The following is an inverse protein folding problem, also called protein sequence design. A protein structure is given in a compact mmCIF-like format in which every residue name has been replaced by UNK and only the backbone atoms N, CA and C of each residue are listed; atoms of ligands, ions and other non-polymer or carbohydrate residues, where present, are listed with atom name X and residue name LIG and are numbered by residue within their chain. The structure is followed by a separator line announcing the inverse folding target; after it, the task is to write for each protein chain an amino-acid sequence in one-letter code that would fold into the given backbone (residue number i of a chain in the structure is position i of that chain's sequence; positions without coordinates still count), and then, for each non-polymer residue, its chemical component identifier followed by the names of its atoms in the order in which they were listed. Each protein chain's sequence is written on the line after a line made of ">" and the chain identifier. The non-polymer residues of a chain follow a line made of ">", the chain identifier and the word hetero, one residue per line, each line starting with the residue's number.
data_IF_892856818040
#
_entry.id   IF_892856818040
#
_cell.length_a   1.000
_cell.length_b   1.000
_cell.length_c   1.000
_cell.angle_alpha   90.00
_cell.angle_beta   90.00
_cell.angle_gamma   90.00
#
_symmetry.space_group_name_H-M   'P 1'
#
loop_
_entity.id
_entity.type
_entity.pdbx_description
1 polymer ?
#
# COMPACT_ATOMS: atom_id res chain seq x y z
N UNK A 1 28.41 24.08 10.62
CA UNK A 1 27.01 22.81 9.82
C UNK A 1 27.85 21.73 9.53
N UNK A 2 26.84 20.74 10.16
CA UNK A 2 27.29 19.15 9.90
C UNK A 2 26.21 18.83 8.76
N UNK A 3 27.08 18.55 7.34
CA UNK A 3 26.34 18.61 6.35
C UNK A 3 26.95 16.89 6.33
N UNK A 4 25.73 16.06 6.91
CA UNK A 4 25.89 14.29 6.61
C UNK A 4 25.81 14.13 5.25
N UNK A 5 26.82 13.70 5.02
CA UNK A 5 27.54 12.95 3.86
C UNK A 5 26.34 11.63 3.83
N UNK A 6 25.64 11.52 3.72
CA UNK A 6 24.98 10.09 3.71
C UNK A 6 24.91 9.57 2.38
N UNK A 7 25.45 8.45 1.90
CA UNK A 7 25.17 8.04 0.59
C UNK A 7 23.62 7.68 0.48
N UNK A 8 23.43 7.85 -0.95
CA UNK A 8 22.21 8.44 -1.27
C UNK A 8 21.21 6.80 -1.05
N UNK A 9 22.10 5.75 -1.02
CA UNK A 9 21.72 4.01 -1.12
C UNK A 9 21.40 3.78 0.38
N UNK A 10 21.69 4.96 1.38
CA UNK A 10 21.49 5.06 2.62
C UNK A 10 20.41 5.77 3.14
N UNK A 11 19.97 6.97 2.51
CA UNK A 11 18.85 7.54 2.30
C UNK A 11 17.38 6.43 2.10
N UNK A 12 17.96 6.25 1.01
CA UNK A 12 17.08 5.21 0.40
C UNK A 12 16.79 3.78 1.31
N UNK A 13 17.35 3.50 1.63
CA UNK A 13 16.96 2.29 2.65
C UNK A 13 16.33 2.97 3.80
N UNK A 14 16.56 4.30 4.38
CA UNK A 14 15.88 4.89 5.75
C UNK A 14 14.83 5.26 5.45
N UNK A 15 14.82 5.55 4.05
CA UNK A 15 13.24 5.70 3.65
C UNK A 15 12.03 4.39 3.50
N UNK A 16 12.67 3.43 3.09
CA UNK A 16 12.29 2.32 2.73
C UNK A 16 11.76 1.77 4.10
N UNK A 17 12.81 1.39 5.01
CA UNK A 17 12.60 1.12 6.47
C UNK A 17 11.55 1.64 7.19
N UNK A 18 11.22 2.93 6.88
CA UNK A 18 10.35 3.87 7.64
C UNK A 18 8.98 3.90 6.31
N UNK A 19 9.28 3.56 5.22
CA UNK A 19 7.81 2.99 5.01
C UNK A 19 7.50 1.78 5.04
N UNK A 20 8.10 0.98 5.55
CA UNK A 20 8.11 -0.47 5.72
C UNK A 20 7.60 -0.75 7.67
N UNK A 21 8.03 0.19 7.94
CA UNK A 21 7.50 0.28 9.58
C UNK A 21 6.23 0.91 9.39
N UNK A 22 5.61 2.04 8.72
CA UNK A 22 4.40 2.39 8.88
C UNK A 22 3.26 1.22 7.84
N UNK A 23 3.77 0.68 7.37
CA UNK A 23 3.06 -0.79 6.75
C UNK A 23 3.35 -1.78 7.62
N UNK A 24 4.07 -1.78 8.26
CA UNK A 24 4.40 -2.45 9.51
C UNK A 24 3.66 -2.44 11.05
N UNK A 25 3.40 -1.06 11.43
CA UNK A 25 3.04 -1.02 12.59
C UNK A 25 1.25 -1.25 12.12
N UNK A 26 0.89 -1.09 11.07
CA UNK A 26 -0.63 -1.39 10.43
C UNK A 26 -1.08 -2.77 10.60
N UNK A 27 0.02 -3.94 10.54
CA UNK A 27 0.42 -5.12 10.43
C UNK A 27 0.60 -6.17 12.24
N UNK A 28 0.56 -5.55 13.29
CA UNK A 28 0.97 -6.40 15.10
C UNK A 28 -0.42 -6.38 15.38
N UNK A 29 -0.88 -7.48 15.69
CA UNK A 29 -1.10 -8.68 16.36
C UNK A 29 -1.13 -9.73 16.10
N UNK A 30 -0.04 -10.79 15.97
CA UNK A 30 -0.21 -12.06 16.09
C UNK A 30 0.20 -13.29 14.88
N UNK A 31 1.29 -14.02 15.13
CA UNK A 31 1.69 -15.17 13.83
C UNK A 31 1.05 -15.86 13.74
N UNK A 32 0.42 -16.89 12.92
CA UNK A 32 0.19 -18.36 12.62
C UNK A 32 -0.01 -18.48 11.13
N UNK A 33 0.83 -19.22 10.48
CA UNK A 33 1.42 -19.72 9.82
C UNK A 33 0.57 -20.59 8.94
N UNK A 34 -0.49 -20.79 7.76
CA UNK A 34 -0.25 -21.60 6.39
C UNK A 34 -0.79 -20.53 4.97
N UNK A 35 -0.44 -21.79 4.15
CA UNK A 35 -0.67 -20.64 2.85
C UNK A 35 -1.86 -20.84 2.37
N UNK A 36 -2.10 -20.76 0.76
CA UNK A 36 -2.58 -20.93 -0.12
C UNK A 36 -4.24 -19.59 -0.10
N UNK A 37 -3.69 -19.19 -1.51
CA UNK A 37 -4.96 -18.27 -2.17
C UNK A 37 -5.52 -17.24 -1.88
N UNK A 38 -5.42 -16.01 -2.91
CA UNK A 38 -6.21 -14.96 -3.39
C UNK A 38 -7.05 -14.51 -2.86
N UNK A 39 -6.44 -13.77 -1.53
CA UNK A 39 -7.51 -12.69 -0.80
C UNK A 39 -7.23 -11.56 -0.93
N UNK A 40 -8.62 -10.76 -1.01
CA UNK A 40 -8.92 -9.27 -1.27
C UNK A 40 -8.47 -8.90 -0.49
N UNK A 41 -7.58 -7.21 -0.58
CA UNK A 41 -6.84 -6.65 -0.09
C UNK A 41 -7.26 -6.38 1.35
N UNK A 42 -6.29 -6.75 2.03
CA UNK A 42 -6.18 -7.29 3.49
C UNK A 42 -6.56 -5.16 3.78
N UNK A 43 -7.73 -5.04 4.64
CA UNK A 43 -7.85 -3.73 4.91
C UNK A 43 -6.20 -3.14 5.96
N UNK A 44 -6.10 -1.90 6.00
CA UNK A 44 -4.71 -1.36 6.93
C UNK A 44 -4.99 -0.81 8.18
N UNK A 45 -6.69 -1.00 8.77
CA UNK A 45 -6.35 -1.25 10.07
C UNK A 45 -7.42 -1.74 10.42
N UNK A 46 -7.01 -3.32 11.08
CA UNK A 46 -7.67 -3.68 11.63
C UNK A 46 -8.87 -3.72 12.18
N UNK A 47 -8.74 -2.62 12.69
CA UNK A 47 -10.20 -1.64 13.79
C UNK A 47 -11.02 -1.04 12.62
N UNK A 48 -10.80 -0.07 11.31
CA UNK A 48 -11.73 0.39 10.85
C UNK A 48 -12.33 -0.57 9.95
N UNK A 49 -11.67 -1.58 9.59
CA UNK A 49 -12.62 -2.56 8.61
C UNK A 49 -13.61 -3.78 9.75
N UNK A 50 -13.02 -3.79 10.27
CA UNK A 50 -13.78 -4.52 11.72
C UNK A 50 -14.90 -3.78 12.26
N UNK A 51 -14.66 -2.13 12.59
CA UNK A 51 -15.74 -1.20 13.02
C UNK A 51 -17.00 -0.85 11.58
N UNK A 52 -16.38 -0.71 10.59
CA UNK A 52 -17.57 -0.64 9.46
C UNK A 52 -18.32 -1.69 9.50
N UNK A 53 -17.56 -3.33 9.33
CA UNK A 53 -18.51 -4.20 9.35
C UNK A 53 -18.89 -4.92 10.56
N UNK A 54 -18.88 -4.54 11.79
CA UNK A 54 -19.99 -4.09 13.04
C UNK A 54 -20.77 -3.21 12.77
N UNK A 55 -21.07 -2.06 11.94
CA UNK A 55 -21.52 -1.57 12.27
C UNK A 55 -22.90 -1.42 10.63
N UNK A 56 -21.93 -2.07 9.85
CA UNK A 56 -23.43 -2.66 8.95
C UNK A 56 -24.22 -3.98 9.26
N UNK A 57 -23.38 -4.71 10.32
CA UNK A 57 -24.33 -5.88 10.80
C UNK A 57 -25.25 -5.17 11.95
N UNK A 58 -24.89 -4.15 12.73
CA UNK A 58 -25.89 -3.70 13.65
C UNK A 58 -27.12 -2.49 12.67
N UNK A 59 -26.99 -1.92 11.53
CA UNK A 59 -27.57 -1.93 10.69
C UNK A 59 -28.74 -3.17 10.34
N UNK A 60 -28.26 -4.06 9.83
CA UNK A 60 -28.76 -5.30 9.49
C UNK A 60 -29.42 -6.11 10.50
N UNK A 61 -28.97 -6.05 11.58
CA UNK A 61 -30.16 -6.64 12.80
C UNK A 61 -31.17 -5.36 13.14
N UNK A 62 -30.64 -3.76 12.76
CA UNK A 62 -32.04 -3.12 13.55
C UNK A 62 -32.97 -3.31 12.29
N UNK A 63 -32.63 -3.90 10.78
CA UNK A 63 -33.32 -3.55 9.87
C UNK A 63 -34.77 -4.65 9.79
N UNK A 64 -33.80 -5.89 10.45
CA UNK A 64 -34.41 -7.01 10.95
C UNK A 64 -35.68 -7.42 11.90
N UNK A 65 -35.14 -5.97 13.05
CA UNK A 65 -36.36 -5.87 13.99
C UNK A 65 -36.92 -4.65 13.46
N UNK A 66 -37.34 -4.03 12.61
CA UNK A 66 -38.56 -2.96 12.42
C UNK A 66 -39.06 -4.18 11.27
N UNK A 67 -38.60 -4.77 10.24
CA UNK A 67 -39.35 -5.38 10.18
C UNK A 67 -40.15 -6.56 10.60
N UNK A 68 -40.03 -7.39 11.64
CA UNK A 68 -40.37 -7.85 12.23
C UNK A 68 -41.49 -7.20 13.44
N UNK A 69 -41.07 -5.98 13.70
CA UNK A 69 -42.14 -5.00 14.67
C UNK A 69 -43.40 -4.57 13.64
N UNK A 70 -42.70 -4.95 12.19
CA UNK A 70 -44.15 -4.36 11.42
C UNK A 70 -44.99 -5.15 11.35
N UNK A 71 -44.20 -6.26 11.18
CA UNK A 71 -44.84 -7.94 10.74
C UNK A 71 -46.37 -7.80 12.44
N UNK A 72 -45.37 -8.17 13.70
CA UNK A 72 -46.53 -7.90 14.55
C UNK A 72 -47.87 -7.11 14.62
N UNK A 73 -47.44 -5.68 14.62
CA UNK A 73 -48.13 -4.62 14.39
C UNK A 73 -49.15 -4.81 13.00
N UNK A 74 -48.73 -5.42 11.90
CA UNK A 74 -49.75 -5.45 10.97
C UNK A 74 -50.57 -6.73 11.46
N UNK A 75 -50.18 -8.05 11.95
CA UNK A 75 -50.92 -9.11 12.65
C UNK A 75 -52.48 -8.21 13.65
N UNK A 76 -51.62 -7.91 14.75
CA UNK A 76 -52.64 -7.03 16.11
C UNK A 76 -53.40 -5.93 15.38
N UNK A 77 -53.00 -5.81 13.56
CA UNK A 77 -54.17 -4.90 13.39
C UNK A 77 -55.16 -5.35 12.39
N UNK A 78 -55.15 -6.46 11.97
CA UNK A 78 -56.06 -7.67 11.42
C UNK A 78 -56.98 -8.36 12.18
N UNK A 79 -55.90 -8.50 13.38
CA UNK A 79 -56.92 -8.88 14.49
C UNK A 79 -57.98 -7.76 15.04
N UNK A 80 -57.61 -6.75 15.37
CA UNK A 80 -58.50 -5.90 15.61
C UNK A 80 -59.68 -5.39 14.37
N UNK A 81 -59.54 -5.39 13.48
CA UNK A 81 -60.56 -5.62 12.20
C UNK A 81 -61.30 -6.43 12.37
N UNK A 82 -60.62 -7.75 12.39
CA UNK A 82 -61.52 -8.61 12.94
C UNK A 82 -62.35 -8.74 13.79
N UNK A 83 -62.35 -8.83 15.15
CA UNK A 83 -63.17 -8.22 16.42
C UNK A 83 -63.91 -7.14 15.66
N UNK A 84 -63.70 -5.46 15.35
CA UNK A 84 -64.58 -4.94 15.05
C UNK A 84 -65.47 -5.41 13.59
N UNK A 85 -65.38 -6.17 12.95
CA UNK A 85 -66.01 -6.93 11.94
C UNK A 85 -67.19 -7.99 12.57
N UNK A 86 -66.73 -8.30 13.88
CA UNK A 86 -67.81 -9.13 14.68
C UNK A 86 -68.96 -8.37 15.25
N UNK A 87 -69.40 -7.12 15.54
CA UNK A 87 -69.98 -6.43 15.98
C UNK A 87 -70.96 -6.24 14.85
N UNK A 88 -72.20 -6.65 15.48
CA UNK A 88 -73.73 -6.69 14.55
C UNK A 88 -74.15 -5.78 14.87
N UNK A 89 -74.38 -4.72 13.60
CA UNK A 89 -75.40 -3.71 13.79
C UNK A 89 -77.22 -4.26 13.92
N UNK A 90 -77.25 -4.50 14.92
CA UNK A 90 -78.62 -4.95 15.20
C UNK A 90 -78.96 -4.52 16.11
N UNK A 91 -80.27 -3.27 17.00
CA UNK A 91 -80.41 -3.15 18.15
C UNK A 91 -81.42 -4.01 18.26
N UNK A 92 -81.26 -4.86 19.47
CA UNK A 92 -82.25 -5.59 20.02
C UNK A 92 -81.99 -6.22 21.79
N UNK A 93 -82.66 -5.65 22.26
CA UNK A 93 -83.26 -5.45 23.96
C UNK A 93 -81.75 -6.88 24.41
N UNK A 94 -80.79 -7.29 25.55
CA UNK A 94 -81.04 -7.02 26.79
C UNK A 94 -80.00 -7.79 27.90
N UNK A 95 -79.67 -9.17 26.90
CA UNK A 95 -78.17 -9.73 26.98
C UNK A 95 -77.29 -9.18 26.62
N UNK A 96 -77.22 -8.57 25.48
CA UNK A 96 -76.06 -8.13 24.90
C UNK A 96 -75.13 -7.03 25.32
N UNK A 97 -75.53 -6.30 26.51
CA UNK A 97 -74.90 -5.12 27.20
C UNK A 97 -73.70 -5.89 28.07
N UNK A 98 -73.48 -6.75 28.09
CA UNK A 98 -72.10 -7.62 29.17
C UNK A 98 -71.46 -7.89 27.78
N UNK A 99 -71.61 -8.45 26.66
CA UNK A 99 -70.58 -8.90 25.72
C UNK A 99 -70.30 -7.85 24.69
N UNK A 100 -70.93 -6.28 24.59
CA UNK A 100 -70.56 -5.57 23.90
C UNK A 100 -69.36 -4.71 25.18
N UNK A 101 -69.73 -4.69 26.64
CA UNK A 101 -68.66 -3.98 27.08
C UNK A 101 -67.05 -4.97 27.37
N UNK A 102 -67.29 -5.98 27.10
CA UNK A 102 -66.15 -6.87 27.08
C UNK A 102 -65.91 -7.02 25.71
N UNK A 103 -66.25 -6.70 24.62
CA UNK A 103 -65.67 -6.29 23.32
C UNK A 103 -65.21 -5.17 23.53
N UNK A 104 -65.63 -3.82 24.06
CA UNK A 104 -65.23 -2.69 24.28
C UNK A 104 -64.32 -2.51 24.65
N UNK A 105 -63.83 -3.41 25.51
CA UNK A 105 -62.22 -3.05 26.69
C UNK A 105 -61.87 -3.89 25.93
N UNK A 106 -61.95 -5.35 25.65
CA UNK A 106 -61.05 -5.88 24.12
C UNK A 106 -60.00 -4.80 23.48
N UNK A 107 -61.11 -4.03 22.70
CA UNK A 107 -60.61 -3.42 21.58
C UNK A 107 -59.88 -2.30 21.65
N UNK A 108 -60.52 -1.79 23.08
CA UNK A 108 -59.22 -0.48 24.15
C UNK A 108 -58.21 -1.11 24.28
N UNK A 109 -58.01 -2.23 25.12
CA UNK A 109 -56.57 -2.87 25.34
C UNK A 109 -55.79 -2.86 24.09
N UNK A 110 -56.51 -3.64 22.66
CA UNK A 110 -56.15 -3.76 21.72
C UNK A 110 -55.17 -2.38 20.86
N UNK A 111 -56.09 -1.52 21.09
CA UNK A 111 -55.53 -0.35 20.33
C UNK A 111 -54.24 0.60 21.13
N UNK A 112 -54.25 0.42 22.41
CA UNK A 112 -53.30 0.52 23.73
C UNK A 112 -52.01 -0.38 22.94
N UNK A 113 -52.26 -1.58 22.86
CA UNK A 113 -51.17 -2.29 22.31
C UNK A 113 -50.70 -2.06 21.04
N UNK A 114 -51.07 -1.61 20.16
CA UNK A 114 -50.87 -1.18 18.87
C UNK A 114 -50.32 0.35 18.76
N UNK A 115 -50.56 1.23 19.34
CA UNK A 115 -50.59 2.55 20.24
C UNK A 115 -48.80 1.93 20.18
N UNK A 116 -48.64 1.03 21.39
CA UNK A 116 -47.18 1.06 22.18
C UNK A 116 -46.36 0.60 21.41
N UNK A 117 -47.06 -0.73 20.33
CA UNK A 117 -46.31 -0.94 19.25
C UNK A 117 -45.44 -0.25 18.22
N UNK A 118 -46.55 1.02 18.07
CA UNK A 118 -45.68 1.97 16.79
C UNK A 118 -45.45 2.98 17.54
N UNK A 119 -45.23 3.85 18.36
CA UNK A 119 -44.27 3.89 19.35
C UNK A 119 -43.12 3.30 19.40
N UNK A 120 -42.60 1.91 19.38
CA UNK A 120 -41.47 1.23 19.47
C UNK A 120 -41.04 0.86 17.96
N UNK A 121 -42.19 0.76 16.78
CA UNK A 121 -41.34 0.88 15.42
C UNK A 121 -40.76 2.17 15.12
N UNK A 122 -41.29 3.30 15.62
CA UNK A 122 -40.45 4.86 15.63
C UNK A 122 -39.37 5.37 16.09
N UNK A 123 -39.38 4.27 17.50
CA UNK A 123 -37.53 4.55 17.92
C UNK A 123 -37.05 3.78 17.36
N UNK A 124 -37.15 2.42 17.12
CA UNK A 124 -36.27 1.71 16.01
C UNK A 124 -35.86 1.94 15.25
N UNK A 125 -37.33 3.12 14.25
CA UNK A 125 -36.72 3.50 12.96
C UNK A 125 -35.37 4.96 12.83
N UNK A 126 -36.09 5.54 14.37
CA UNK A 126 -34.96 6.63 14.57
C UNK A 126 -33.33 5.97 14.90
N UNK A 127 -33.15 4.87 15.57
CA UNK A 127 -31.87 4.42 16.09
C UNK A 127 -31.25 3.51 15.10
N UNK A 128 -32.55 3.79 13.48
CA UNK A 128 -31.32 3.17 12.14
C UNK A 128 -31.14 3.98 11.58
N UNK A 129 -31.88 5.02 11.52
CA UNK A 129 -31.10 6.18 10.62
C UNK A 129 -29.89 6.85 11.10
N UNK A 130 -29.55 6.87 12.66
CA UNK A 130 -28.76 7.44 13.31
C UNK A 130 -27.63 6.46 12.97
N UNK A 131 -27.64 5.19 13.16
CA UNK A 131 -26.60 4.29 12.70
C UNK A 131 -26.45 4.16 11.44
N UNK A 132 -27.24 4.13 10.54
CA UNK A 132 -26.90 4.54 9.10
C UNK A 132 -26.18 5.30 8.74
N UNK A 133 -26.18 6.55 9.35
CA UNK A 133 -25.58 7.95 9.13
C UNK A 133 -24.23 7.46 9.52
N UNK A 134 -24.16 6.92 10.87
CA UNK A 134 -22.45 6.66 11.21
C UNK A 134 -21.91 5.66 10.10
N UNK A 135 -22.66 4.51 9.85
CA UNK A 135 -22.31 3.71 8.85
C UNK A 135 -21.67 4.22 7.43
N UNK A 136 -22.94 5.22 7.20
CA UNK A 136 -21.71 6.00 5.61
C UNK A 136 -21.00 6.70 6.03
N UNK A 137 -20.38 7.59 7.41
CA UNK A 137 -19.28 7.75 7.49
C UNK A 137 -17.86 7.17 7.78
N UNK A 138 -18.43 5.68 8.39
CA UNK A 138 -16.98 5.24 8.25
C UNK A 138 -17.07 4.05 7.09
N UNK A 139 -17.93 3.99 6.24
CA UNK A 139 -17.14 4.10 4.96
C UNK A 139 -16.99 5.01 4.03
N UNK A 140 -17.25 6.23 4.16
CA UNK A 140 -15.80 7.47 3.16
C UNK A 140 -14.60 7.32 4.52
N UNK A 141 -14.71 6.68 5.35
CA UNK A 141 -12.82 6.74 6.05
C UNK A 141 -12.38 5.98 5.76
N UNK A 142 -13.16 4.45 5.52
CA UNK A 142 -12.57 3.48 4.76
C UNK A 142 -12.11 3.46 3.63
N UNK A 143 -13.05 3.96 2.48
CA UNK A 143 -12.33 4.49 0.92
C UNK A 143 -11.52 5.05 1.02
N UNK A 144 -11.08 6.11 2.27
CA UNK A 144 -10.04 7.10 1.72
C UNK A 144 -8.67 6.34 2.43
N UNK A 145 -9.13 5.63 3.38
CA UNK A 145 -7.44 4.72 3.93
C UNK A 145 -7.30 3.61 3.07
N UNK A 146 -8.32 2.81 1.88
CA UNK A 146 -7.98 1.97 0.85
C UNK A 146 -6.97 2.88 0.07
N UNK A 147 -7.87 4.07 -0.63
CA UNK A 147 -6.96 4.64 -1.65
C UNK A 147 -5.12 5.13 -1.34
N UNK A 148 -5.63 5.69 -0.21
CA UNK A 148 -3.74 5.84 0.62
C UNK A 148 -3.31 4.59 0.36
N UNK A 149 -3.53 3.30 1.05
CA UNK A 149 -2.72 2.35 0.98
C UNK A 149 -2.58 1.72 -0.29
N UNK A 150 -3.17 1.51 -1.32
CA UNK A 150 -2.76 1.28 -2.64
C UNK A 150 -1.66 2.57 -3.73
N UNK A 151 -1.58 3.46 -2.92
CA UNK A 151 -1.05 4.75 -3.26
C UNK A 151 0.39 3.91 -2.31
N UNK A 152 0.31 3.91 -1.65
CA UNK A 152 1.87 3.54 -0.27
C UNK A 152 1.93 2.29 -1.35
N UNK A 153 1.68 1.34 -1.59
CA UNK A 153 2.09 0.03 -2.29
C UNK A 153 2.28 0.39 -3.58
N UNK A 154 1.90 1.01 -4.27
CA UNK A 154 1.90 1.64 -5.69
C UNK A 154 3.98 2.10 -5.38
N UNK A 155 4.30 3.01 -4.58
CA UNK A 155 5.18 3.56 -4.41
C UNK A 155 6.32 2.70 -3.61
N UNK A 156 6.11 1.70 -2.51
CA UNK A 156 7.11 0.46 -2.42
C UNK A 156 7.54 0.05 -3.24
N UNK A 157 6.59 -0.80 -4.89
CA UNK A 157 6.83 -1.11 -5.83
C UNK A 157 8.07 -0.45 -6.48
N UNK A 158 7.68 0.86 -6.53
CA UNK A 158 8.56 1.92 -7.44
C UNK A 158 10.03 1.87 -6.39
N UNK A 159 9.98 2.09 -5.40
CA UNK A 159 11.52 2.64 -4.73
C UNK A 159 11.83 1.00 -4.75
N UNK A 160 11.41 -0.19 -4.73
CA UNK A 160 12.01 -1.70 -4.79
C UNK A 160 12.50 -1.72 -5.99
N UNK A 161 11.80 -1.30 -7.10
CA UNK A 161 12.44 -1.47 -8.67
C UNK A 161 13.79 -0.14 -8.37
N UNK A 162 13.53 0.99 -7.88
CA UNK A 162 14.85 1.96 -8.30
C UNK A 162 15.85 1.64 -6.96
N UNK A 163 15.97 0.61 -6.30
CA UNK A 163 17.06 -0.31 -5.30
C UNK A 163 17.52 -0.75 -5.84
N UNK A 164 16.89 -1.74 -6.94
CA UNK A 164 17.21 -2.88 -7.13
C UNK A 164 18.53 -2.40 -8.73
N UNK A 165 17.70 -1.37 -9.54
CA UNK A 165 18.37 -0.51 -10.40
C UNK A 165 19.48 0.10 -9.84
N UNK A 166 19.59 0.44 -8.70
CA UNK A 166 21.06 0.87 -8.10
C UNK A 166 21.82 0.31 -7.81
N UNK A 167 21.23 -1.06 -6.95
CA UNK A 167 22.30 -2.07 -6.77
C UNK A 167 23.63 -2.97 -8.20
N UNK A 168 22.36 -3.07 -9.40
CA UNK A 168 22.98 -3.39 -10.68
C UNK A 168 24.08 -2.04 -11.10
N UNK A 169 24.06 -1.07 -10.68
CA UNK A 169 24.90 -0.01 -11.25
C UNK A 169 26.17 -0.31 -10.08
N UNK A 170 25.78 -0.23 -9.06
CA UNK A 170 26.90 -0.90 -8.48
C UNK A 170 27.93 -1.38 -8.01
N UNK A 171 27.40 -2.95 -9.02
CA UNK A 171 28.43 -3.90 -9.45
C UNK A 171 28.99 -3.54 -10.76
N UNK A 172 28.29 -3.00 -11.38
CA UNK A 172 29.19 -2.46 -12.42
C UNK A 172 30.22 -1.32 -12.78
N UNK A 173 29.82 -0.83 -11.69
CA UNK A 173 31.14 0.16 -11.46
C UNK A 173 32.09 -0.56 -10.19
N UNK A 174 32.19 -1.11 -9.87
CA UNK A 174 32.89 -2.12 -9.35
C UNK A 174 33.85 -3.19 -10.06
N UNK A 175 33.05 -3.62 -11.20
CA UNK A 175 33.68 -4.24 -12.11
C UNK A 175 34.65 -3.24 -13.04
N UNK A 176 34.63 -1.90 -13.37
CA UNK A 176 34.92 -0.86 -14.37
C UNK A 176 35.94 -0.56 -13.24
N UNK A 177 36.12 -0.28 -11.81
CA UNK A 177 37.05 -0.08 -11.21
C UNK A 177 38.25 -1.17 -11.19
N UNK A 178 37.66 -2.30 -11.21
CA UNK A 178 38.85 -3.56 -11.14
C UNK A 178 39.29 -3.69 -12.23
N UNK A 179 38.78 -3.57 -13.71
CA UNK A 179 39.52 -3.75 -14.87
C UNK A 179 40.38 -2.41 -15.42
N UNK A 180 40.05 -1.00 -14.50
CA UNK A 180 40.88 -0.27 -14.19
C UNK A 180 42.04 -0.37 -13.24
N UNK A 181 41.92 -1.06 -12.43
CA UNK A 181 42.98 -1.46 -11.58
C UNK A 181 44.18 -2.26 -12.57
N UNK A 182 43.43 -3.22 -12.98
CA UNK A 182 44.12 -4.42 -13.76
C UNK A 182 45.00 -3.79 -15.42
N UNK A 183 44.69 -2.81 -15.76
CA UNK A 183 44.78 -1.75 -16.62
C UNK A 183 46.21 -0.93 -16.20
N UNK A 184 46.13 -0.22 -15.36
CA UNK A 184 46.81 -0.01 -14.40
C UNK A 184 48.32 -1.32 -14.12
N UNK A 185 47.93 -1.61 -13.34
CA UNK A 185 49.00 -3.28 -13.56
C UNK A 185 49.84 -3.43 -14.45
N UNK A 186 49.02 -3.62 -15.92
CA UNK A 186 49.64 -3.86 -17.39
C UNK A 186 50.15 -3.09 -17.58
N UNK A 187 49.86 -1.52 -17.63
CA UNK A 187 50.73 -0.11 -17.80
C UNK A 187 51.86 -0.50 -17.46
N UNK A 188 52.19 -0.59 -15.85
CA UNK A 188 53.56 -0.27 -15.47
C UNK A 188 54.05 -1.31 -15.29
N UNK A 189 53.56 -2.79 -15.69
CA UNK A 189 54.56 -3.58 -16.31
C UNK A 189 55.29 -3.32 -17.80
N UNK A 190 54.68 -2.69 -18.33
CA UNK A 190 55.10 -2.63 -19.81
C UNK A 190 56.19 -1.36 -19.96
N UNK A 191 55.59 -0.36 -19.20
CA UNK A 191 56.97 0.79 -18.74
C UNK A 191 58.08 0.10 -17.88
N UNK A 192 57.74 -0.88 -17.27
CA UNK A 192 59.09 -1.55 -16.60
C UNK A 192 59.53 -2.53 -17.38
N UNK A 193 59.32 -3.16 -18.61
CA UNK A 193 60.14 -3.57 -19.74
C UNK A 193 60.69 -2.80 -21.02
N UNK A 194 59.87 -1.46 -20.97
CA UNK A 194 60.41 -0.18 -21.72
C UNK A 194 61.77 0.27 -21.19
N UNK A 195 61.57 0.41 -19.65
CA UNK A 195 62.77 0.91 -19.59
C UNK A 195 63.73 -0.11 -19.01
N UNK A 196 63.96 -0.98 -19.16
CA UNK A 196 64.86 -2.33 -19.57
C UNK A 196 64.87 -2.41 -20.81
N UNK A 197 64.45 -2.70 -21.64
CA UNK A 197 64.85 -2.71 -23.22
C UNK A 197 65.80 -1.08 -23.54
N UNK A 198 65.38 -0.08 -23.21
CA UNK A 198 65.99 1.07 -23.31
C UNK A 198 67.39 1.14 -22.78
N UNK A 199 67.61 0.42 -21.25
CA UNK A 199 68.73 0.35 -20.30
C UNK A 199 69.62 -0.76 -20.88
N UNK A 200 69.61 -1.33 -21.74
CA UNK A 200 70.01 -2.78 -22.79
C UNK A 200 70.22 -1.83 -24.14
N UNK A 201 69.53 -0.91 -24.51
CA UNK A 201 70.09 -0.14 -25.57
C UNK A 201 71.21 0.58 -25.55
N UNK A 202 71.17 1.30 -24.80
CA UNK A 202 72.09 1.96 -24.08
C UNK A 202 74.06 1.52 -23.33
N UNK A 203 73.33 0.01 -23.17
CA UNK A 203 74.25 -0.88 -23.08
C UNK A 203 75.51 -0.89 -23.99
N UNK A 204 74.71 -1.53 -24.99
CA UNK A 204 74.80 -2.22 -26.44
C UNK A 204 75.99 -0.50 -27.48
N UNK A 205 74.88 0.29 -27.17
CA UNK A 205 75.85 2.06 -27.69
C UNK A 205 76.91 2.05 -27.22
N UNK A 206 76.96 2.15 -25.33
CA UNK A 206 78.48 2.26 -25.25
C UNK A 206 79.82 1.13 -25.07
N UNK A 207 79.13 -0.26 -25.94
CA UNK A 207 80.08 -1.40 -25.77
C UNK A 207 80.58 -1.38 -27.17
N UNK A 208 80.30 -0.35 -28.30
CA UNK A 208 80.33 -0.29 -29.68
C UNK A 208 80.41 0.72 -29.93
N UNK A 209 81.98 1.72 -30.62
CA UNK A 209 81.49 2.85 -30.95
C UNK A 209 81.10 2.95 -32.42
N UNK A 210 81.41 2.21 -33.38
CA UNK A 210 80.52 1.97 -34.82
C UNK A 210 78.89 2.21 -34.62
N UNK A 211 78.15 1.77 -33.12
CA UNK A 211 77.07 1.79 -32.75
C UNK A 211 76.83 3.25 -31.95
N UNK A 212 77.11 3.74 -31.31
CA UNK A 212 77.39 5.16 -31.14
C UNK A 212 76.96 6.37 -32.16
N UNK A 213 77.40 6.44 -33.49
CA UNK A 213 77.56 6.69 -34.37
C UNK A 213 76.54 6.43 -35.32
N UNK A 214 75.62 5.58 -35.60
CA UNK A 214 74.59 5.12 -36.37
C UNK A 214 73.34 5.13 -35.14
N UNK A 215 73.43 5.09 -34.02
CA UNK A 215 72.39 6.21 -32.92
C UNK A 215 72.30 7.35 -32.98
N UNK A 216 73.37 8.25 -33.32
CA UNK A 216 73.72 9.55 -33.35
C UNK A 216 72.99 9.65 -34.13
N UNK A 217 72.82 8.96 -35.84
CA UNK A 217 72.25 9.42 -36.81
C UNK A 217 70.88 8.66 -36.51
N UNK A 218 70.29 7.83 -36.09
CA UNK A 218 68.83 7.25 -35.86
C UNK A 218 68.17 8.21 -35.37
N UNK A 219 69.00 8.69 -34.19
CA UNK A 219 68.37 10.13 -33.67
C UNK A 219 67.89 11.41 -34.15
N UNK A 220 69.12 11.42 -34.86
CA UNK A 220 68.64 12.44 -36.32
C UNK A 220 67.59 12.46 -36.97
N UNK A 221 67.32 11.24 -37.73
CA UNK A 221 66.27 10.70 -38.61
C UNK A 221 65.00 10.82 -37.64
N UNK A 222 64.99 10.02 -36.47
CA UNK A 222 63.73 10.31 -35.57
C UNK A 222 63.52 11.90 -35.54
N UNK A 223 63.86 12.66 -35.24
CA UNK A 223 64.08 14.58 -34.95
C UNK A 223 63.27 14.89 -35.97
N UNK A 224 63.88 14.28 -37.52
CA UNK A 224 63.64 14.82 -38.70
C UNK A 224 62.24 14.49 -38.86
N UNK A 225 61.63 13.34 -38.97
CA UNK A 225 60.42 12.50 -39.11
C UNK A 225 59.65 13.16 -37.91
N UNK A 226 59.37 13.50 -36.76
CA UNK A 226 58.61 13.99 -36.07
C UNK A 226 58.32 15.55 -36.06
N UNK A 227 59.46 16.42 -36.93
CA UNK A 227 59.21 17.09 -37.44
C UNK A 227 58.58 17.58 -38.86
N UNK A 228 58.87 16.55 -39.38
CA UNK A 228 58.23 16.36 -40.90
C UNK A 228 56.31 15.83 -40.53
N UNK A 229 56.04 15.24 -39.29
CA UNK A 229 54.96 14.98 -39.12
C UNK A 229 54.30 16.05 -38.50
N UNK A 230 54.58 16.76 -37.55
CA UNK A 230 54.46 18.57 -36.88
C UNK A 230 53.95 19.19 -37.78
N UNK A 231 54.96 18.96 -39.34
CA UNK A 231 54.85 20.11 -40.28
C UNK A 231 53.35 20.16 -41.47
N UNK A 232 52.99 18.19 -41.27
CA UNK A 232 52.01 17.94 -42.04
C UNK A 232 50.57 17.67 -41.06
N UNK A 233 50.38 17.75 -39.64
CA UNK A 233 49.37 17.72 -39.13
C UNK A 233 49.09 19.69 -38.74
N UNK A 234 50.02 20.41 -38.98
CA UNK A 234 49.26 21.74 -38.93
C UNK A 234 48.93 22.86 -40.38
#
# INVERSE_FOLDING_TARGET
>A
MVIENESPAVRLRRKLTALSDEYSKDKQIHPRSKSVNSRAPVPSDPNASLRYRRMRRKVDVLRTQIDAALHDNYLSTTELNSVKDMIPTRDDDAPLKKKHDEQNLVTTELIQVLHSKQTKIDELEQQLKDIEQQESQWKAKYERECHRRESLQKKLLELEKELQNRQCQSILLGQLQTDVERLHIAFNALEAENNQLTAQLSLVQNSCPSSARLSSQLEKFRHELAQTCHESLC
#
